data_IF_603659633951
#
_entry.id   IF_603659633951
#
_cell.length_a   1.000
_cell.length_b   1.000
_cell.length_c   1.000
_cell.angle_alpha   90.00
_cell.angle_beta   90.00
_cell.angle_gamma   90.00
#
_symmetry.space_group_name_H-M   'P 1'
#
loop_
_entity.id
_entity.type
_entity.pdbx_description
1 polymer ?
#
# COMPACT_ATOMS: atom_id res chain seq x y z
N UNK A 1 9.75 22.12 4.54
CA UNK A 1 9.45 21.92 3.11
C UNK A 1 8.20 20.13 3.21
N UNK A 2 7.79 19.87 3.12
CA UNK A 2 6.95 18.62 2.68
C UNK A 2 7.64 17.96 1.80
N UNK A 3 7.13 16.62 2.53
CA UNK A 3 7.87 15.43 2.03
C UNK A 3 6.94 15.11 0.52
N UNK A 4 7.93 15.13 -0.91
CA UNK A 4 7.87 14.38 -1.80
C UNK A 4 7.01 13.55 -1.93
N UNK A 5 5.80 13.43 -2.97
CA UNK A 5 5.40 11.75 -3.36
C UNK A 5 6.44 11.30 -4.38
N UNK A 6 7.44 11.67 -4.91
CA UNK A 6 8.49 10.35 -5.17
C UNK A 6 9.66 10.32 -4.42
N UNK A 7 9.53 10.25 -2.83
CA UNK A 7 10.34 9.83 -1.78
C UNK A 7 9.59 8.73 -1.57
N UNK A 8 7.86 8.44 -1.68
CA UNK A 8 7.19 7.25 -1.68
C UNK A 8 7.41 6.67 -2.45
N UNK A 9 7.40 6.71 -3.85
CA UNK A 9 7.30 6.31 -4.76
C UNK A 9 8.67 5.55 -4.98
N UNK A 10 9.80 5.87 -4.39
CA UNK A 10 11.07 5.52 -4.66
C UNK A 10 10.88 3.88 -3.45
N UNK A 11 10.38 3.95 -2.71
CA UNK A 11 10.36 3.00 -1.67
C UNK A 11 9.33 2.06 -1.93
N UNK A 12 8.05 2.48 -2.65
CA UNK A 12 7.21 1.53 -3.26
C UNK A 12 7.97 0.65 -4.58
N UNK A 13 8.42 1.03 -4.95
CA UNK A 13 9.34 0.54 -6.46
C UNK A 13 10.54 -0.49 -5.90
N UNK A 14 11.44 0.22 -4.85
CA UNK A 14 12.00 -0.42 -4.31
C UNK A 14 11.84 -1.72 -3.40
N UNK A 15 9.92 -1.98 -3.02
CA UNK A 15 9.43 -3.23 -2.20
C UNK A 15 8.86 -3.83 -3.76
N UNK A 16 8.30 -3.56 -4.73
CA UNK A 16 7.64 -3.98 -6.19
C UNK A 16 8.52 -3.95 -7.03
N UNK A 17 9.21 -5.42 -7.32
CA UNK A 17 10.04 -5.59 -8.76
C UNK A 17 9.22 -5.99 -10.10
N UNK A 18 8.36 -5.16 -10.62
CA UNK A 18 7.12 -5.33 -12.02
C UNK A 18 7.53 -4.67 -12.66
N UNK A 19 7.52 -5.75 -13.99
CA UNK A 19 8.20 -5.39 -15.23
C UNK A 19 7.52 -4.47 -16.24
N UNK A 20 5.73 -4.39 -15.80
CA UNK A 20 5.11 -3.18 -16.40
C UNK A 20 5.31 -2.11 -15.62
N UNK A 21 5.81 -1.62 -14.84
CA UNK A 21 6.32 -0.92 -13.83
C UNK A 21 7.51 -0.15 -14.57
N UNK A 22 8.26 -0.90 -14.90
CA UNK A 22 9.62 -0.66 -15.59
C UNK A 22 9.37 -0.23 -17.23
N UNK A 23 8.12 -1.12 -17.59
CA UNK A 23 7.93 -0.37 -19.31
C UNK A 23 7.11 0.48 -19.33
N UNK A 24 6.92 1.71 -18.34
CA UNK A 24 5.87 2.65 -17.95
C UNK A 24 7.23 3.55 -17.53
N UNK A 25 8.12 3.49 -16.95
CA UNK A 25 9.64 3.87 -17.22
C UNK A 25 10.10 4.45 -17.71
N UNK A 26 10.77 2.91 -18.81
CA UNK A 26 11.51 3.38 -19.75
C UNK A 26 10.57 3.66 -20.94
N UNK A 27 9.37 3.23 -20.74
CA UNK A 27 8.51 4.20 -22.84
C UNK A 27 8.01 5.65 -22.21
N UNK A 28 7.99 5.99 -20.90
CA UNK A 28 7.23 7.57 -21.05
C UNK A 28 8.13 8.43 -19.14
N UNK A 29 8.95 8.25 -19.28
CA UNK A 29 9.94 8.39 -17.66
C UNK A 29 9.39 8.86 -16.87
N UNK A 30 10.09 9.43 -16.27
CA UNK A 30 9.51 9.64 -14.58
C UNK A 30 8.42 10.41 -14.40
N UNK A 31 8.12 11.26 -15.05
CA UNK A 31 6.63 12.12 -15.15
C UNK A 31 5.41 11.28 -15.19
N UNK A 32 5.41 10.55 -16.44
CA UNK A 32 4.10 9.44 -16.56
C UNK A 32 4.42 8.36 -15.40
N UNK A 33 5.52 8.10 -14.92
CA UNK A 33 5.40 6.90 -14.14
C UNK A 33 4.75 7.49 -12.66
N UNK A 34 4.87 8.79 -12.12
CA UNK A 34 4.50 9.12 -11.07
C UNK A 34 2.79 9.66 -10.96
N UNK A 35 2.51 9.96 -12.65
CA UNK A 35 0.80 10.04 -12.68
C UNK A 35 0.49 8.62 -12.69
N UNK A 36 0.86 7.39 -13.01
CA UNK A 36 0.38 6.34 -12.83
C UNK A 36 0.71 5.50 -11.40
N UNK A 37 1.45 6.29 -10.84
CA UNK A 37 1.41 5.88 -9.29
C UNK A 37 0.49 6.61 -8.09
N UNK A 38 0.61 7.71 -8.41
CA UNK A 38 -0.67 8.61 -8.04
C UNK A 38 -1.61 8.36 -7.44
N UNK A 39 -2.83 7.91 -8.35
CA UNK A 39 -3.81 6.96 -7.96
C UNK A 39 -3.12 6.17 -6.11
N UNK A 40 -2.79 5.10 -6.43
CA UNK A 40 -2.20 4.03 -5.15
C UNK A 40 -1.65 4.86 -3.82
N UNK A 41 -1.24 6.11 -4.41
CA UNK A 41 -0.70 6.85 -2.98
C UNK A 41 -1.85 7.72 -2.32
N UNK A 42 -3.08 7.95 -3.10
CA UNK A 42 -4.00 8.53 -2.77
C UNK A 42 -5.10 7.98 -2.32
N UNK A 43 -5.12 6.42 -2.51
CA UNK A 43 -5.92 5.55 -1.75
C UNK A 43 -5.23 4.77 -0.27
N UNK A 44 -3.74 4.86 -0.66
CA UNK A 44 -2.78 4.81 0.45
C UNK A 44 -3.55 5.63 1.68
N UNK A 45 -3.11 7.05 1.44
CA UNK A 45 -3.60 8.51 2.13
C UNK A 45 -5.17 7.86 2.60
N UNK A 46 -6.44 7.69 2.04
CA UNK A 46 -7.57 7.19 2.61
C UNK A 46 -7.19 6.05 3.67
N UNK A 47 -6.37 4.99 3.02
CA UNK A 47 -6.48 4.07 4.18
C UNK A 47 -5.68 4.30 5.44
N UNK A 48 -5.20 5.16 5.36
CA UNK A 48 -3.89 5.68 6.71
C UNK A 48 -4.45 6.22 7.50
N UNK A 49 -5.69 6.57 8.13
CA UNK A 49 -6.46 7.14 9.07
C UNK A 49 -6.27 7.41 10.24
N UNK A 50 -5.28 6.25 10.67
CA UNK A 50 -5.09 6.71 11.86
C UNK A 50 -3.27 7.30 11.71
N UNK A 51 -2.67 8.02 10.94
CA UNK A 51 -1.49 8.66 10.97
C UNK A 51 -1.49 9.57 11.73
N UNK A 52 -0.19 9.92 12.91
CA UNK A 52 -0.22 11.11 13.49
C UNK A 52 0.38 12.11 12.91
N UNK A 53 0.88 12.17 11.83
CA UNK A 53 0.53 12.94 11.13
C UNK A 53 0.10 13.53 9.97
N UNK A 54 -0.24 14.74 9.73
CA UNK A 54 -1.07 15.36 8.27
C UNK A 54 -0.87 14.42 7.41
N UNK A 55 -1.68 13.85 6.81
CA UNK A 55 -1.80 13.47 5.18
C UNK A 55 -2.13 14.21 4.17
N UNK A 56 -2.58 15.64 4.55
CA UNK A 56 -3.02 16.29 3.51
C UNK A 56 -1.71 16.42 2.43
N UNK A 57 -2.31 16.52 0.88
CA UNK A 57 -1.41 15.88 0.07
C UNK A 57 -1.56 16.68 -1.58
N UNK A 58 -0.83 17.87 -2.11
CA UNK A 58 -0.98 18.23 -2.88
C UNK A 58 -0.95 17.68 -4.58
N UNK A 59 -1.64 17.63 -5.12
CA UNK A 59 -1.82 16.71 -6.78
C UNK A 59 -1.25 18.11 -7.36
N UNK A 60 -1.36 19.04 -7.07
CA UNK A 60 -0.45 20.09 -8.19
C UNK A 60 0.48 20.26 -7.91
N UNK A 61 1.52 19.76 -6.37
CA UNK A 61 3.00 20.03 -6.27
C UNK A 61 3.44 18.62 -6.22
N UNK A 62 2.85 17.93 -6.03
CA UNK A 62 3.15 16.14 -6.02
C UNK A 62 3.56 16.33 -4.71
N UNK A 63 3.62 17.31 -3.06
CA UNK A 63 3.77 16.37 -2.52
C UNK A 63 2.91 16.75 -0.95
N UNK A 64 3.24 16.55 0.14
CA UNK A 64 2.43 16.45 1.37
C UNK A 64 2.70 17.75 2.43
N UNK A 65 1.74 18.15 2.70
CA UNK A 65 1.77 19.46 3.19
C UNK A 65 3.25 19.92 4.83
N UNK A 66 3.42 18.36 5.16
CA UNK A 66 4.54 18.53 6.00
C UNK A 66 5.64 17.32 5.81
N UNK A 67 6.58 17.54 6.61
CA UNK A 67 7.52 16.26 6.54
C UNK A 67 7.42 15.31 7.55
N UNK A 68 7.12 14.31 6.60
CA UNK A 68 6.34 12.37 7.03
C UNK A 68 7.85 12.06 7.58
N UNK A 69 7.74 11.12 8.72
CA UNK A 69 8.60 10.47 9.39
C UNK A 69 9.12 9.17 8.00
N UNK A 70 10.27 8.86 8.28
CA UNK A 70 10.40 7.40 7.29
C UNK A 70 9.28 6.20 7.67
N UNK A 71 8.79 6.23 8.74
CA UNK A 71 8.01 4.80 9.00
C UNK A 71 6.70 5.21 8.47
N UNK A 72 6.35 6.77 8.44
CA UNK A 72 5.05 6.80 7.84
C UNK A 72 5.09 6.57 6.28
N UNK A 73 6.02 7.06 5.42
CA UNK A 73 6.57 6.99 4.18
C UNK A 73 7.05 5.12 3.79
N UNK A 74 7.94 4.69 4.39
CA UNK A 74 7.02 3.32 4.26
C UNK A 74 5.59 2.53 4.62
N UNK A 75 5.61 2.89 5.41
CA UNK A 75 3.52 2.50 5.82
C UNK A 75 2.86 2.87 4.55
N UNK A 76 3.09 4.17 4.20
CA UNK A 76 2.35 4.62 2.84
C UNK A 76 2.54 3.28 1.60
N UNK A 77 3.77 3.27 1.44
CA UNK A 77 4.83 2.71 0.89
C UNK A 77 3.85 1.49 0.48
N UNK A 78 3.98 0.97 1.41
CA UNK A 78 3.54 -0.35 1.77
C UNK A 78 2.07 -0.81 1.56
N UNK A 79 1.07 -0.10 1.91
CA UNK A 79 -0.20 0.32 1.30
C UNK A 79 -0.23 0.23 -0.07
N UNK A 80 0.58 0.87 -0.92
CA UNK A 80 0.43 1.64 -2.26
C UNK A 80 0.54 -0.20 -2.59
N UNK A 81 1.47 -1.04 -2.42
CA UNK A 81 1.20 -2.43 -2.56
C UNK A 81 0.60 -3.25 -3.00
N UNK A 82 -0.43 -3.27 -1.32
CA UNK A 82 -1.57 -4.02 -1.07
C UNK A 82 -2.41 -3.53 -2.36
N UNK A 83 -2.78 -2.18 -2.50
CA UNK A 83 -3.54 -1.97 -4.23
C UNK A 83 -3.59 -2.03 -5.66
N UNK A 84 -1.65 -2.18 -5.20
CA UNK A 84 -1.63 -2.58 -6.65
C UNK A 84 -1.84 -4.06 -6.91
N UNK A 85 -1.61 -5.19 -5.63
CA UNK A 85 -1.77 -6.34 -5.55
C UNK A 85 -2.90 -6.95 -5.78
N UNK A 86 -4.41 -5.99 -5.20
CA UNK A 86 -5.23 -6.01 -5.77
C UNK A 86 -6.13 -5.72 -7.32
N UNK A 87 -5.40 -5.12 -7.44
CA UNK A 87 -5.36 -4.45 -9.25
C UNK A 87 -4.95 -5.96 -10.04
N UNK A 88 -3.27 -6.46 -9.78
CA UNK A 88 -3.32 -7.67 -9.79
C UNK A 88 -3.81 -8.68 -10.23
N UNK A 89 -4.46 -8.99 -9.29
CA UNK A 89 -5.21 -10.24 -8.48
C UNK A 89 -6.68 -9.94 -9.65
N UNK A 90 -7.37 -8.85 -9.84
CA UNK A 90 -8.39 -8.46 -10.63
C UNK A 90 -8.09 -8.43 -12.15
N UNK A 91 -6.60 -7.98 -12.39
CA UNK A 91 -6.51 -8.41 -14.29
C UNK A 91 -6.62 -9.32 -14.60
N UNK A 92 -5.50 -10.65 -13.17
CA UNK A 92 -5.75 -12.17 -13.42
C UNK A 92 -7.14 -12.78 -13.60
N UNK A 93 -7.83 -12.30 -12.91
CA UNK A 93 -9.34 -12.62 -13.21
C UNK A 93 -10.11 -12.26 -14.86
N UNK A 94 -9.64 -10.97 -14.45
CA UNK A 94 -11.02 -10.70 -15.79
C UNK A 94 -9.63 -11.19 -17.13
N UNK A 95 -8.39 -11.44 -17.05
CA UNK A 95 -7.86 -12.22 -18.87
C UNK A 95 -8.29 -14.17 -18.46
N UNK A 96 -8.65 -14.64 -16.77
CA UNK A 96 -9.24 -16.16 -17.00
C UNK A 96 -10.85 -15.71 -17.60
N UNK A 97 -11.36 -15.45 -17.90
CA UNK A 97 -12.60 -14.98 -18.45
C UNK A 97 -12.74 -15.00 -19.60
N UNK A 98 -11.75 -14.38 -20.45
CA UNK A 98 -11.55 -14.20 -21.85
C UNK A 98 -11.04 -15.66 -22.16
N UNK A 99 -10.10 -16.39 -21.58
CA UNK A 99 -9.18 -17.42 -22.23
C UNK A 99 -10.22 -18.84 -21.67
N UNK A 100 -11.06 -18.41 -21.18
CA UNK A 100 -12.07 -20.16 -21.36
C UNK A 100 -12.40 -21.00 -22.54
N UNK A 101 -11.75 -20.12 -23.48
CA UNK A 101 -12.29 -20.95 -24.75
C UNK A 101 -11.17 -21.88 -25.53
N UNK A 102 -10.03 -21.93 -24.38
CA UNK A 102 -9.27 -22.85 -24.95
C UNK A 102 -8.49 -23.66 -23.54
N UNK A 103 -8.68 -24.88 -23.73
CA UNK A 103 -8.89 -26.36 -23.17
C UNK A 103 -7.28 -26.30 -21.99
N UNK A 104 -6.11 -25.92 -22.72
CA UNK A 104 -4.82 -26.57 -22.55
C UNK A 104 -4.50 -25.11 -21.16
N UNK A 105 -4.69 -24.62 -20.85
CA UNK A 105 -4.12 -23.58 -19.68
C UNK A 105 -5.08 -23.03 -18.75
N UNK A 106 -5.87 -23.87 -18.59
CA UNK A 106 -7.02 -23.55 -16.94
C UNK A 106 -5.91 -23.77 -15.74
N UNK A 107 -5.68 -24.68 -16.20
CA UNK A 107 -5.05 -24.92 -14.13
C UNK A 107 -3.41 -24.53 -14.00
N UNK A 108 -2.75 -24.26 -15.28
CA UNK A 108 -1.57 -23.47 -14.82
C UNK A 108 -2.07 -21.31 -14.11
N UNK A 109 -3.28 -20.86 -14.87
CA UNK A 109 -3.48 -20.09 -14.93
C UNK A 109 -4.44 -19.88 -13.09
N UNK A 110 -5.81 -20.75 -12.73
CA UNK A 110 -5.51 -21.28 -11.71
C UNK A 110 -5.23 -21.14 -10.63
N UNK A 111 -3.63 -21.87 -10.57
CA UNK A 111 -2.70 -21.73 -9.55
C UNK A 111 -2.39 -20.39 -9.31
N UNK A 112 -1.58 -19.96 -10.60
CA UNK A 112 -1.50 -18.39 -10.34
C UNK A 112 -2.32 -17.95 -9.71
N UNK A 113 -3.49 -17.69 -10.14
CA UNK A 113 -4.55 -17.18 -9.22
C UNK A 113 -4.32 -17.01 -7.72
N UNK A 114 -4.57 -18.59 -7.38
CA UNK A 114 -4.61 -18.61 -6.11
C UNK A 114 -3.64 -18.35 -5.73
N UNK A 115 -2.04 -18.73 -5.69
CA UNK A 115 -1.18 -18.12 -5.37
C UNK A 115 -1.01 -16.32 -5.14
N UNK A 116 -1.83 -15.26 -6.09
CA UNK A 116 -1.82 -13.90 -5.86
C UNK A 116 -2.79 -13.72 -5.11
N UNK A 117 -3.94 -14.59 -4.79
CA UNK A 117 -4.97 -13.99 -3.62
C UNK A 117 -4.46 -14.36 -2.05
N UNK A 118 -3.76 -15.86 -2.37
CA UNK A 118 -3.44 -15.48 -0.90
C UNK A 118 -2.01 -14.53 -0.71
N UNK A 119 -1.28 -14.11 -1.95
CA UNK A 119 -0.23 -13.12 -1.43
C UNK A 119 -0.96 -12.00 -1.02
N UNK A 120 -1.87 -11.69 -1.44
CA UNK A 120 -3.16 -10.83 -1.62
C UNK A 120 -3.80 -10.45 -0.27
N UNK A 121 -4.11 -11.33 0.42
CA UNK A 121 -4.77 -11.76 1.70
C UNK A 121 -3.45 -11.78 2.93
N UNK A 122 -2.88 -12.43 2.97
CA UNK A 122 -1.16 -12.05 4.13
C UNK A 122 -0.87 -11.07 3.27
N UNK A 123 -0.59 -10.12 2.89
CA UNK A 123 -0.63 -8.63 2.62
C UNK A 123 -1.33 -7.41 3.37
N UNK A 124 -2.62 -8.49 2.96
CA UNK A 124 -3.57 -6.99 4.04
C UNK A 124 -3.82 -7.55 5.16
N UNK A 125 -3.46 -8.99 5.46
CA UNK A 125 -3.53 -8.98 7.21
C UNK A 125 -2.18 -8.54 7.97
N UNK A 126 -1.70 -8.47 7.65
CA UNK A 126 0.05 -7.84 7.77
C UNK A 126 -0.12 -6.33 7.98
N UNK A 127 -0.65 -5.03 6.70
CA UNK A 127 -1.11 -4.03 7.18
C UNK A 127 -1.85 -3.87 7.55
N UNK A 128 -3.33 -4.95 8.26
CA UNK A 128 -4.31 -4.30 9.14
C UNK A 128 -3.35 -4.18 10.35
N UNK A 129 -2.31 -5.50 10.93
CA UNK A 129 -2.11 -5.49 12.09
C UNK A 129 -1.08 -4.34 12.14
N UNK A 130 -0.27 -3.91 11.31
CA UNK A 130 0.93 -2.49 11.32
C UNK A 130 -0.26 -1.18 11.50
N UNK A 131 -1.41 -1.23 10.92
CA UNK A 131 -2.35 -0.09 11.34
C UNK A 131 -2.56 -0.10 12.91
N UNK A 132 -3.32 -1.53 13.52
CA UNK A 132 -4.07 -1.71 14.92
C UNK A 132 -2.94 -1.37 15.62
N UNK A 133 -1.36 -1.96 15.50
CA UNK A 133 -0.54 -1.18 16.22
C UNK A 133 -0.18 -0.16 16.30
N UNK A 134 -0.13 0.82 15.42
CA UNK A 134 0.08 2.03 14.61
C UNK A 134 -0.89 2.71 16.03
N UNK A 135 -2.18 2.55 15.42
CA UNK A 135 -2.99 3.04 16.31
C UNK A 135 -2.96 3.31 17.72
N UNK A 136 -2.27 1.84 18.31
CA UNK A 136 -2.15 1.19 19.51
C UNK A 136 -1.01 2.15 20.80
N UNK A 137 -0.19 2.57 19.58
CA UNK A 137 1.23 2.73 20.17
C UNK A 137 1.12 4.53 20.77
N UNK A 138 0.36 5.43 19.61
CA UNK A 138 -0.32 6.23 20.53
C UNK A 138 -1.11 6.36 21.79
N UNK A 139 -2.29 5.44 21.65
CA UNK A 139 -2.88 5.17 22.98
C UNK A 139 -2.27 4.86 23.51
N UNK A 140 -1.99 6.10 24.68
CA UNK A 140 -1.67 5.92 25.96
C UNK A 140 -2.38 4.73 26.73
N UNK A 141 -3.25 3.56 26.87
CA UNK A 141 -4.16 2.76 27.05
C UNK A 141 -3.48 1.78 27.86
N UNK A 142 -2.16 1.81 27.74
CA UNK A 142 -1.38 1.05 28.56
C UNK A 142 -0.62 1.47 30.42
N UNK A 143 -0.80 2.64 29.66
CA UNK A 143 -0.59 3.74 30.83
C UNK A 143 -1.65 3.59 31.48
N UNK A 144 -3.13 4.12 31.30
CA UNK A 144 -4.20 3.99 31.72
C UNK A 144 -4.86 2.83 32.46
N UNK A 145 -4.20 1.89 31.87
CA UNK A 145 -4.38 0.02 32.62
C UNK A 145 -3.53 -0.05 33.56
N UNK A 146 -2.56 0.53 34.20
CA UNK A 146 -1.33 0.69 35.03
C UNK A 146 -1.46 1.67 36.14
N UNK A 147 -2.37 2.85 35.76
CA UNK A 147 -2.61 3.74 36.50
C UNK A 147 -4.20 3.75 37.30
N UNK A 148 -4.75 2.60 36.80
CA UNK A 148 -5.84 2.17 37.77
C UNK A 148 -5.33 1.77 38.95
N UNK A 149 -4.85 2.93 40.10
CA UNK A 149 -4.89 2.17 41.42
C UNK A 149 -5.12 0.70 42.17
N UNK A 150 -4.02 0.34 42.46
CA UNK A 150 -3.73 -1.07 43.75
C UNK A 150 -3.73 -0.35 44.88
N UNK A 151 -3.85 1.18 45.04
CA UNK A 151 -3.59 1.26 46.40
C UNK A 151 -5.03 1.30 46.90
N UNK A 152 -6.12 0.57 46.60
CA UNK A 152 -7.46 0.50 47.68
C UNK A 152 -7.60 -0.85 48.16
N UNK A 153 -6.60 -1.36 48.71
CA UNK A 153 -7.17 -2.17 50.17
C UNK A 153 -5.81 -2.17 51.25
#
# INVERSE_FOLDING_TARGET
MGTSAEDVFDLFLSLNEDYRIATVYNSSGSSALNTYLEPWLLFSIDMFDVCDQSLEYSTTTQSFTVDLSQKNKNLLAEIMILFWLQKTVQDVLQMNNFIQDRDFKIHSNAQNLREKQLLYNNKRSEISQKLMNYKLKDADMWNAWFDQDFSAY
#
